data_IF_368240780359
#
_entry.id   IF_368240780359
#
_cell.length_a   1.000
_cell.length_b   1.000
_cell.length_c   1.000
_cell.angle_alpha   90.00
_cell.angle_beta   90.00
_cell.angle_gamma   90.00
#
_symmetry.space_group_name_H-M   'P 1'
#
loop_
_entity.id
_entity.type
_entity.pdbx_description
1 polymer ?
#
# COMPACT_ATOMS: atom_id res chain seq x y z
N UNK A 1 12.94 10.37 5.65
CA UNK A 1 11.51 9.34 6.50
C UNK A 1 10.78 9.03 5.14
N UNK A 2 9.85 7.64 5.24
CA UNK A 2 9.02 7.19 4.19
C UNK A 2 7.76 6.46 5.34
N UNK A 3 6.63 7.13 4.63
CA UNK A 3 5.19 6.75 5.33
C UNK A 3 4.50 6.09 4.32
N UNK A 4 3.85 5.13 4.69
CA UNK A 4 3.04 4.33 4.06
C UNK A 4 1.59 4.48 4.96
N UNK A 5 0.60 4.65 4.48
CA UNK A 5 -1.23 4.66 4.39
C UNK A 5 -2.07 3.44 4.18
N UNK A 6 -2.29 2.53 4.85
CA UNK A 6 -3.76 1.86 4.76
C UNK A 6 -4.56 2.44 5.29
N UNK A 7 -5.20 2.66 4.00
CA UNK A 7 -6.71 3.76 3.92
C UNK A 7 -7.71 2.32 3.33
N UNK A 8 -8.54 2.26 4.83
CA UNK A 8 -9.83 0.82 4.79
C UNK A 8 -11.09 1.95 4.01
N UNK A 9 -11.73 1.57 3.59
CA UNK A 9 -12.76 2.04 3.17
C UNK A 9 -14.12 1.46 3.68
N UNK A 10 -15.33 2.12 3.50
CA UNK A 10 -16.87 1.98 4.71
C UNK A 10 -17.35 0.05 4.07
N UNK A 11 -16.31 -0.16 2.81
CA UNK A 11 -16.85 -1.40 2.27
C UNK A 11 -15.56 -2.78 2.76
N UNK A 12 -14.63 -2.13 4.00
CA UNK A 12 -13.57 -3.49 4.56
C UNK A 12 -12.51 -3.52 3.46
N UNK A 13 -12.28 -3.06 2.62
CA UNK A 13 -11.31 -2.67 1.73
C UNK A 13 -10.32 -2.38 1.75
N UNK A 14 -9.02 -2.27 1.67
CA UNK A 14 -8.07 -1.83 1.35
C UNK A 14 -7.30 -1.12 0.03
N UNK A 15 -7.31 0.41 -0.06
CA UNK A 15 -6.52 0.51 -1.37
C UNK A 15 -5.19 0.38 -1.32
N UNK A 16 -4.76 -0.68 -2.86
CA UNK A 16 -3.62 -0.80 -3.26
C UNK A 16 -3.56 -0.02 -4.84
N UNK A 17 -2.13 -0.02 -4.82
CA UNK A 17 -1.81 0.99 -5.92
C UNK A 17 -0.53 0.05 -6.89
N UNK A 18 -0.91 -0.19 -8.25
CA UNK A 18 0.52 -0.49 -8.96
C UNK A 18 1.11 0.67 -9.56
N UNK A 19 2.61 0.25 -9.46
CA UNK A 19 3.26 1.67 -9.63
C UNK A 19 4.02 1.30 -11.19
N UNK A 20 3.73 2.58 -11.78
CA UNK A 20 3.52 2.94 -13.35
C UNK A 20 5.22 2.11 -13.95
N UNK A 21 4.79 1.34 -14.93
CA UNK A 21 6.16 0.46 -15.84
C UNK A 21 7.33 1.51 -16.37
N UNK A 22 6.80 2.78 -16.00
CA UNK A 22 8.06 4.05 -16.19
C UNK A 22 8.98 4.11 -15.26
N UNK A 23 8.66 3.88 -14.01
CA UNK A 23 9.54 3.90 -12.70
C UNK A 23 10.70 3.29 -12.98
N UNK A 24 11.99 3.99 -12.49
CA UNK A 24 12.89 3.30 -12.47
C UNK A 24 13.04 2.46 -11.29
N UNK A 25 12.91 2.32 -9.95
CA UNK A 25 12.57 1.70 -8.91
C UNK A 25 11.41 1.36 -8.96
N UNK A 26 10.77 -0.43 -8.51
CA UNK A 26 10.26 -0.81 -8.30
C UNK A 26 9.15 -0.82 -9.59
N UNK A 27 9.11 -0.89 -10.77
CA UNK A 27 7.82 -1.23 -11.82
C UNK A 27 7.40 -2.22 -11.94
N UNK A 28 5.97 -1.72 -11.81
CA UNK A 28 4.92 -2.80 -12.14
C UNK A 28 4.26 -3.86 -10.81
N UNK A 29 5.01 -3.33 -9.72
CA UNK A 29 4.84 -4.08 -8.23
C UNK A 29 3.81 -2.73 -7.65
N UNK A 30 2.75 -3.39 -7.03
CA UNK A 30 1.34 -3.42 -6.33
C UNK A 30 2.45 -2.76 -5.02
N UNK A 31 1.79 -1.27 -4.43
CA UNK A 31 1.70 -1.35 -2.62
C UNK A 31 0.64 -0.37 -1.98
N UNK A 32 0.96 -0.04 -0.68
CA UNK A 32 0.37 0.60 -0.01
C UNK A 32 0.65 2.29 -0.66
N UNK A 33 -0.74 3.20 -0.58
CA UNK A 33 -0.16 4.56 -0.45
C UNK A 33 1.24 5.05 0.19
N UNK A 34 2.01 5.57 -0.32
CA UNK A 34 3.23 5.85 0.42
C UNK A 34 4.13 6.92 -0.23
N UNK A 35 4.92 7.74 0.77
CA UNK A 35 5.60 8.90 0.43
C UNK A 35 6.19 9.03 1.06
N UNK A 36 6.98 10.03 0.36
CA UNK A 36 9.14 10.30 1.34
C UNK A 36 10.01 10.43 0.80
N UNK A 37 10.91 11.14 1.35
CA UNK A 37 12.69 10.63 0.95
C UNK A 37 13.25 9.86 1.39
N UNK A 38 14.45 8.64 1.30
CA UNK A 38 15.33 8.81 1.38
C UNK A 38 16.66 9.04 1.34
N UNK A 39 17.07 10.12 2.41
CA UNK A 39 18.21 10.43 2.57
C UNK A 39 19.13 9.67 3.35
N UNK A 40 19.77 8.95 2.02
CA UNK A 40 21.09 8.13 2.97
C UNK A 40 20.61 6.74 3.32
N UNK A 41 20.01 6.17 3.32
CA UNK A 41 19.84 4.43 2.97
C UNK A 41 18.97 4.13 4.41
N UNK A 42 18.30 4.81 4.98
CA UNK A 42 17.85 4.20 6.25
C UNK A 42 16.56 3.80 6.00
N UNK A 43 15.61 2.54 6.81
CA UNK A 43 15.17 2.13 6.03
C UNK A 43 13.54 1.64 6.55
N UNK A 44 13.18 2.82 7.86
CA UNK A 44 12.10 2.69 8.41
C UNK A 44 10.84 3.20 7.43
N UNK A 45 10.01 2.41 7.62
CA UNK A 45 8.69 2.69 6.93
C UNK A 45 7.46 3.21 8.35
N UNK A 46 7.17 4.33 8.27
CA UNK A 46 5.72 4.68 9.16
C UNK A 46 4.66 4.16 9.04
N UNK A 47 3.82 3.22 9.31
CA UNK A 47 2.47 2.62 8.85
C UNK A 47 1.73 3.61 9.73
N UNK A 48 0.75 4.07 8.86
CA UNK A 48 -0.50 4.53 9.35
C UNK A 48 -1.72 3.66 8.49
N UNK A 49 -3.12 3.93 9.63
CA UNK A 49 -4.47 3.65 9.33
C UNK A 49 -5.28 5.09 9.02
N UNK A 50 -5.91 5.10 8.32
CA UNK A 50 -6.56 5.89 7.44
C UNK A 50 -7.87 5.38 7.00
N UNK A 51 -9.11 6.16 7.27
CA UNK A 51 -10.39 5.66 6.56
C UNK A 51 -10.94 6.33 5.49
N UNK A 52 -11.74 6.07 4.45
CA UNK A 52 -12.27 7.25 2.96
C UNK A 52 -13.96 6.32 3.14
N UNK A 53 -14.62 7.64 3.23
CA UNK A 53 -16.15 7.74 2.94
C UNK A 53 -16.15 7.45 1.33
N UNK A 54 -15.36 7.94 0.57
CA UNK A 54 -15.45 7.80 -1.09
C UNK A 54 -14.39 6.57 -1.17
N UNK A 55 -15.06 6.25 -2.44
CA UNK A 55 -13.86 4.81 -3.43
C UNK A 55 -13.45 5.45 -4.40
N UNK A 56 -13.60 7.00 -4.52
CA UNK A 56 -12.74 7.77 -6.32
C UNK A 56 -11.39 7.61 -6.04
N UNK A 57 -10.53 7.62 -6.84
CA UNK A 57 -8.90 7.68 -6.58
C UNK A 57 -8.88 8.05 -8.29
N UNK A 58 -8.01 9.14 -8.55
CA UNK A 58 -7.08 10.06 -9.34
C UNK A 58 -6.08 9.38 -9.17
N UNK A 59 -5.27 8.81 -10.09
CA UNK A 59 -3.72 8.45 -9.98
C UNK A 59 -3.15 9.57 -10.53
N UNK A 60 -1.88 10.07 -10.32
CA UNK A 60 -1.37 10.25 -11.05
C UNK A 60 -0.43 9.64 -12.42
N UNK A 61 0.67 10.16 -12.48
CA UNK A 61 1.74 9.54 -13.40
C UNK A 61 2.68 7.99 -12.87
N UNK A 62 2.78 8.24 -11.57
CA UNK A 62 3.28 7.40 -10.90
C UNK A 62 2.80 5.98 -10.47
N UNK A 63 1.46 5.95 -10.80
CA UNK A 63 0.92 4.74 -10.94
C UNK A 63 0.06 4.12 -11.97
N UNK A 64 -0.33 3.33 -12.13
CA UNK A 64 -0.95 2.82 -13.66
C UNK A 64 -2.35 2.31 -13.41
N UNK A 65 -2.55 1.52 -12.10
CA UNK A 65 -3.63 0.70 -12.07
C UNK A 65 -3.69 0.99 -10.22
N UNK A 66 -4.95 0.99 -9.63
CA UNK A 66 -5.38 0.71 -7.97
C UNK A 66 -6.44 -0.09 -8.18
N UNK A 67 -6.33 -0.98 -6.90
CA UNK A 67 -7.62 -1.38 -6.45
C UNK A 67 -8.26 -1.37 -5.41
N UNK A 68 -9.13 -1.63 -4.49
CA UNK A 68 -10.31 -1.51 -3.96
C UNK A 68 -10.03 -3.19 -3.41
N UNK A 69 -9.16 -3.90 -2.25
CA UNK A 69 -9.14 -5.33 -2.04
C UNK A 69 -9.22 -5.81 -0.80
N UNK A 70 -9.78 -6.99 -0.75
CA UNK A 70 -9.89 -7.15 0.76
C UNK A 70 -8.38 -7.35 1.67
N UNK A 71 -8.66 -7.42 2.73
CA UNK A 71 -6.66 -7.46 3.55
C UNK A 71 -6.74 -9.03 3.41
N UNK A 72 -7.04 -9.74 3.14
CA UNK A 72 -6.43 -11.10 3.10
C UNK A 72 -5.89 -11.38 1.28
N UNK A 73 -7.12 -10.79 0.67
CA UNK A 73 -6.80 -10.66 -0.91
C UNK A 73 -5.48 -10.00 -1.47
N UNK A 74 -4.94 -8.66 -0.83
CA UNK A 74 -3.91 -7.85 -0.73
C UNK A 74 -2.93 -8.88 -0.76
N UNK A 75 -2.13 -10.17 0.06
CA UNK A 75 -1.34 -10.81 0.21
C UNK A 75 -1.27 -12.19 -1.41
N UNK A 76 -2.30 -11.56 -2.07
CA UNK A 76 -1.94 -12.46 -3.51
C UNK A 76 -1.22 -11.35 -4.46
N UNK A 77 -0.92 -10.09 -4.05
CA UNK A 77 -0.08 -9.28 -5.13
C UNK A 77 1.09 -9.01 -4.51
N UNK A 78 2.02 -8.79 -5.60
CA UNK A 78 3.24 -8.75 -5.77
C UNK A 78 3.81 -7.26 -5.15
N UNK A 79 3.87 -7.37 -3.84
CA UNK A 79 4.55 -5.96 -3.78
C UNK A 79 6.01 -5.65 -3.72
N UNK A 80 6.39 -4.63 -3.65
CA UNK A 80 7.95 -3.89 -3.24
C UNK A 80 8.21 -4.26 -1.73
N UNK A 81 7.57 -5.27 -1.08
CA UNK A 81 8.21 -5.27 -0.04
C UNK A 81 7.85 -7.31 0.89
N UNK A 82 8.71 -7.79 1.04
CA UNK A 82 8.03 -9.14 1.41
C UNK A 82 5.98 -9.28 1.96
N UNK A 83 6.17 -10.58 1.80
CA UNK A 83 4.30 -10.75 1.75
C UNK A 83 4.02 -11.10 3.37
N UNK A 84 5.14 -11.76 3.83
CA UNK A 84 4.93 -11.31 5.15
C UNK A 84 5.20 -10.07 6.31
N UNK A 85 5.79 -9.51 5.01
CA UNK A 85 5.63 -7.83 5.77
C UNK A 85 4.47 -6.91 5.85
N UNK A 86 3.65 -7.41 4.45
CA UNK A 86 2.54 -6.53 4.34
C UNK A 86 1.50 -7.54 5.35
N UNK A 87 1.17 -8.70 5.81
CA UNK A 87 0.79 -9.57 6.61
C UNK A 87 1.07 -8.93 8.03
N UNK A 88 2.15 -8.67 8.50
CA UNK A 88 2.22 -7.69 9.87
C UNK A 88 1.98 -6.80 9.99
N UNK A 89 2.24 -5.82 8.67
CA UNK A 89 1.20 -4.44 8.78
C UNK A 89 -0.31 -4.18 8.81
N UNK A 90 -1.07 -5.57 8.34
CA UNK A 90 -2.36 -5.87 8.23
C UNK A 90 -2.29 -5.95 9.60
N UNK A 91 -2.05 -7.30 10.20
CA UNK A 91 -2.26 -7.76 11.68
C UNK A 91 -2.33 -6.56 12.55
N UNK A 92 -1.40 -5.63 12.52
CA UNK A 92 -0.86 -4.83 13.64
C UNK A 92 -2.05 -3.80 13.24
N UNK A 93 -2.52 -3.65 11.91
CA UNK A 93 -4.36 -2.86 12.42
C UNK A 93 -5.37 -3.49 12.96
N UNK A 94 -5.48 -4.76 12.63
CA UNK A 94 -6.50 -5.76 13.47
C UNK A 94 -7.61 -6.32 12.07
N UNK A 95 -6.94 -5.96 10.19
CA UNK A 95 -7.44 -5.92 9.24
C UNK A 95 -7.30 -7.85 9.16
N UNK A 96 -6.44 -8.64 9.67
CA UNK A 96 -6.41 -9.76 9.39
C UNK A 96 -6.23 -10.31 10.88
N UNK A 97 -7.11 -11.45 11.50
CA UNK A 97 -7.39 -12.12 11.85
C UNK A 97 -6.38 -13.32 12.48
N UNK A 98 -5.96 -13.54 13.55
CA UNK A 98 -4.91 -14.77 13.78
C UNK A 98 -6.23 -15.71 14.05
#
# INVERSE_FOLDING_TARGET
MVAAVVILNFQGKILIMKRSPKKKIHPNLWGLPAGGEIPGGAHEINYFLAKSDSLEVNLNKEHSEYKWVLPAEALNYQFGIPRQHVRKVLEKFGLLQI
#
